data_IF_999945709926
#
_entry.id   IF_999945709926
#
_cell.length_a   1.000
_cell.length_b   1.000
_cell.length_c   1.000
_cell.angle_alpha   90.00
_cell.angle_beta   90.00
_cell.angle_gamma   90.00
#
_symmetry.space_group_name_H-M   'P 1'
#
loop_
_entity.id
_entity.type
_entity.pdbx_description
1 polymer ?
#
# COMPACT_ATOMS: atom_id res chain seq x y z
N UNK A 1 -34.39 -7.67 -43.00
CA UNK A 1 -33.51 -6.61 -43.59
C UNK A 1 -34.56 -5.17 -42.44
N UNK A 2 -35.11 -5.30 -41.13
CA UNK A 2 -35.93 -4.26 -40.92
C UNK A 2 -35.99 -3.73 -39.52
N UNK A 3 -35.25 -4.63 -38.74
CA UNK A 3 -34.88 -4.36 -36.98
C UNK A 3 -33.95 -3.18 -37.03
N UNK A 4 -32.82 -2.83 -37.91
CA UNK A 4 -32.28 -1.79 -37.98
C UNK A 4 -32.71 -0.54 -37.97
N UNK A 5 -33.99 -0.25 -39.14
CA UNK A 5 -34.40 0.37 -39.23
C UNK A 5 -35.49 0.99 -38.48
N UNK A 6 -36.52 0.16 -37.74
CA UNK A 6 -36.93 0.37 -36.29
C UNK A 6 -36.58 0.73 -35.22
N UNK A 7 -35.28 0.20 -35.27
CA UNK A 7 -34.12 0.89 -34.20
C UNK A 7 -34.07 2.17 -34.15
N UNK A 8 -33.57 2.57 -35.29
CA UNK A 8 -33.21 4.16 -35.74
C UNK A 8 -34.08 4.76 -35.92
N UNK A 9 -35.64 4.60 -36.11
CA UNK A 9 -36.77 5.70 -36.06
C UNK A 9 -37.34 5.64 -34.55
N UNK A 10 -36.84 5.06 -33.50
CA UNK A 10 -37.07 4.95 -32.15
C UNK A 10 -36.00 5.79 -31.38
N UNK A 11 -34.95 6.00 -32.04
CA UNK A 11 -34.35 6.78 -31.18
C UNK A 11 -34.17 8.59 -31.33
N UNK A 12 -34.03 9.18 -30.37
CA UNK A 12 -34.14 10.47 -30.23
C UNK A 12 -33.15 11.12 -31.53
N UNK A 13 -33.94 12.32 -31.98
CA UNK A 13 -33.29 12.92 -33.02
C UNK A 13 -32.01 13.96 -32.52
N UNK A 14 -31.80 13.65 -31.33
CA UNK A 14 -30.29 14.62 -30.62
C UNK A 14 -29.09 13.18 -30.34
N UNK A 15 -29.60 12.26 -30.82
CA UNK A 15 -28.22 11.08 -30.73
C UNK A 15 -28.00 10.71 -32.02
N UNK A 16 -28.99 11.20 -33.43
CA UNK A 16 -28.50 10.93 -34.41
C UNK A 16 -27.32 12.50 -34.88
N UNK A 17 -27.34 13.59 -34.15
CA UNK A 17 -26.67 14.53 -34.59
C UNK A 17 -24.93 13.77 -34.49
N UNK A 18 -24.61 14.26 -35.62
CA UNK A 18 -22.89 14.11 -35.85
C UNK A 18 -21.97 14.66 -34.86
N UNK A 19 -22.26 15.80 -33.82
CA UNK A 19 -21.92 16.61 -32.65
C UNK A 19 -22.32 15.42 -31.67
N UNK A 20 -23.16 15.01 -31.54
CA UNK A 20 -23.37 13.85 -30.39
C UNK A 20 -22.65 12.82 -30.18
N UNK A 21 -22.23 11.84 -31.61
CA UNK A 21 -21.83 10.52 -32.08
C UNK A 21 -20.33 11.35 -31.80
N UNK A 22 -19.94 12.50 -31.99
CA UNK A 22 -18.96 12.33 -32.04
C UNK A 22 -18.12 13.08 -30.51
N UNK A 23 -18.92 13.63 -29.55
CA UNK A 23 -18.41 13.41 -28.26
C UNK A 23 -18.63 12.24 -27.73
N UNK A 24 -20.04 11.60 -27.99
CA UNK A 24 -19.86 10.13 -27.11
C UNK A 24 -19.00 9.16 -27.56
N UNK A 25 -18.24 9.09 -29.09
CA UNK A 25 -16.89 8.38 -29.14
C UNK A 25 -15.72 9.31 -28.50
N UNK A 26 -15.68 10.66 -28.27
CA UNK A 26 -14.67 11.19 -27.38
C UNK A 26 -15.09 10.76 -25.93
N UNK A 27 -16.36 10.89 -25.03
CA UNK A 27 -16.46 10.27 -23.76
C UNK A 27 -16.23 8.66 -23.41
N UNK A 28 -16.22 8.20 -24.52
CA UNK A 28 -15.79 6.59 -24.28
C UNK A 28 -14.80 6.83 -24.26
N UNK A 29 -13.98 7.61 -25.52
CA UNK A 29 -12.28 7.25 -25.57
C UNK A 29 -12.00 7.86 -24.01
N UNK A 30 -12.11 8.77 -23.62
CA UNK A 30 -11.61 9.27 -21.85
C UNK A 30 -12.08 8.17 -20.88
N UNK A 31 -13.14 7.70 -21.36
CA UNK A 31 -13.68 6.77 -20.23
C UNK A 31 -12.83 5.29 -20.08
N UNK A 32 -12.62 4.77 -21.41
CA UNK A 32 -11.85 3.49 -21.74
C UNK A 32 -10.41 3.39 -21.70
N UNK A 33 -9.81 4.40 -22.52
CA UNK A 33 -8.29 5.11 -22.77
C UNK A 33 -7.85 5.79 -22.14
N UNK A 34 -8.67 6.57 -21.31
CA UNK A 34 -7.68 6.92 -20.04
C UNK A 34 -7.13 6.80 -18.66
N UNK A 35 -5.44 6.71 -18.65
CA UNK A 35 -5.27 6.00 -17.51
C UNK A 35 -5.58 6.33 -16.27
N UNK A 36 -6.62 6.80 -15.96
CA UNK A 36 -7.45 7.19 -14.55
C UNK A 36 -8.40 5.83 -14.60
N UNK A 37 -7.83 4.41 -14.59
CA UNK A 37 -8.57 3.41 -14.33
C UNK A 37 -8.54 3.51 -12.87
N UNK A 38 -9.92 3.09 -12.53
CA UNK A 38 -10.70 3.39 -11.15
C UNK A 38 -9.96 2.08 -10.48
N UNK A 39 -8.98 1.22 -11.03
CA UNK A 39 -8.17 -0.29 -10.68
C UNK A 39 -7.32 0.54 -10.19
N UNK A 40 -6.60 1.54 -11.04
CA UNK A 40 -5.45 1.78 -10.30
C UNK A 40 -5.39 2.91 -9.11
N UNK A 41 -6.76 3.73 -8.84
CA UNK A 41 -7.24 4.37 -7.86
C UNK A 41 -7.22 3.60 -6.49
N UNK A 42 -8.03 2.15 -7.21
CA UNK A 42 -7.37 1.12 -5.89
C UNK A 42 -6.43 0.75 -5.19
N UNK A 43 -5.52 0.55 -5.84
CA UNK A 43 -4.74 -0.35 -6.04
C UNK A 43 -3.34 1.14 -5.27
N UNK A 44 -3.78 2.18 -5.66
CA UNK A 44 -3.25 3.17 -5.10
C UNK A 44 -3.20 3.61 -3.79
N UNK A 45 -4.54 3.60 -3.61
CA UNK A 45 -5.45 3.38 -1.71
C UNK A 45 -4.56 2.63 -1.34
N UNK A 46 -4.64 1.03 -1.58
CA UNK A 46 -4.21 -0.07 -0.94
C UNK A 46 -2.67 0.09 -0.66
N UNK A 47 -2.05 0.82 -1.46
CA UNK A 47 -0.21 0.69 -1.16
C UNK A 47 -0.32 1.68 -0.18
N UNK A 48 -1.27 2.79 -0.18
CA UNK A 48 -0.91 3.74 0.81
C UNK A 48 -1.52 3.31 2.37
N UNK A 49 -2.67 2.63 2.37
CA UNK A 49 -2.91 2.01 4.02
C UNK A 49 -1.55 1.08 4.40
N UNK A 50 -0.82 -0.13 3.35
CA UNK A 50 -0.14 -0.48 3.51
C UNK A 50 1.52 -0.12 4.25
N UNK A 51 2.11 1.08 3.53
CA UNK A 51 2.64 1.90 3.93
C UNK A 51 2.22 2.60 5.32
N UNK A 52 1.44 3.13 5.66
CA UNK A 52 0.86 3.95 6.94
C UNK A 52 0.66 2.72 8.19
N UNK A 53 0.45 1.05 7.58
CA UNK A 53 0.71 0.21 8.33
C UNK A 53 1.97 0.07 8.95
N UNK A 54 2.89 -0.14 7.83
CA UNK A 54 4.44 -0.26 8.30
C UNK A 54 5.20 0.48 8.98
N UNK A 55 4.90 2.15 8.53
CA UNK A 55 4.90 2.76 9.74
C UNK A 55 4.86 2.62 10.66
N UNK A 56 3.24 2.41 10.81
CA UNK A 56 2.58 2.22 12.45
C UNK A 56 3.47 1.09 13.56
N UNK A 57 3.82 0.22 12.53
CA UNK A 57 4.40 -1.39 13.06
C UNK A 57 5.73 -0.94 13.54
N UNK A 58 6.86 -0.37 12.69
CA UNK A 58 8.07 -0.02 12.49
C UNK A 58 8.29 0.93 14.22
N UNK A 59 7.01 2.06 13.77
CA UNK A 59 7.52 3.07 15.24
C UNK A 59 7.01 2.65 16.52
N UNK A 60 5.68 1.45 16.82
CA UNK A 60 5.36 0.55 17.92
C UNK A 60 6.75 -0.24 17.84
N UNK A 61 7.89 -0.76 17.33
CA UNK A 61 8.64 -1.50 17.59
C UNK A 61 9.74 -0.95 18.12
N UNK A 62 10.40 0.12 17.65
CA UNK A 62 11.13 1.40 17.86
C UNK A 62 10.93 1.74 19.38
N UNK A 63 10.13 2.11 19.36
CA UNK A 63 9.53 2.01 21.51
C UNK A 63 9.80 1.51 21.86
N UNK A 64 9.23 0.01 21.38
CA UNK A 64 9.81 -0.91 22.05
C UNK A 64 11.28 -1.21 22.54
N UNK A 65 12.15 -1.30 21.16
CA UNK A 65 13.75 -1.20 21.34
C UNK A 65 14.41 -0.22 22.23
N UNK A 66 13.50 0.94 22.14
CA UNK A 66 14.14 2.25 23.06
C UNK A 66 13.85 2.16 24.64
N UNK A 67 12.76 1.19 25.17
CA UNK A 67 12.36 0.65 26.45
C UNK A 67 13.52 -0.49 26.48
N UNK A 68 13.69 -0.99 25.92
CA UNK A 68 14.62 -2.32 25.70
C UNK A 68 15.90 -1.85 26.38
N UNK A 69 16.58 -0.27 25.68
CA UNK A 69 17.77 -0.02 25.51
C UNK A 69 17.64 0.27 27.05
N UNK A 70 16.95 1.75 27.27
CA UNK A 70 16.58 2.24 28.78
C UNK A 70 17.24 1.19 29.70
N UNK A 71 16.13 0.05 29.54
CA UNK A 71 16.12 -0.85 30.81
C UNK A 71 17.77 -1.64 30.95
N UNK A 72 18.09 -1.65 29.70
CA UNK A 72 19.80 -2.42 29.79
C UNK A 72 20.87 -1.20 30.09
N UNK A 73 20.81 -0.19 29.92
CA UNK A 73 21.68 1.23 30.36
C UNK A 73 21.51 1.91 31.57
N UNK A 74 20.70 1.06 32.52
CA UNK A 74 20.32 1.31 33.70
C UNK A 74 21.74 0.84 34.53
N UNK A 75 22.59 1.50 35.44
CA UNK A 75 23.59 1.12 36.40
C UNK A 75 23.05 0.18 37.19
N UNK A 76 21.93 -0.29 37.49
CA UNK A 76 21.43 -1.30 38.35
C UNK A 76 20.85 -2.70 37.78
N UNK A 77 21.59 -2.86 36.50
CA UNK A 77 21.59 -4.08 35.41
C UNK A 77 21.95 -5.13 36.19
N UNK A 78 21.53 -6.17 36.91
CA UNK A 78 22.34 -7.63 37.08
C UNK A 78 22.81 -8.11 35.72
N UNK A 79 24.00 -8.83 36.49
CA UNK A 79 25.14 -9.63 35.52
C UNK A 79 23.87 -10.83 34.64
N UNK A 80 22.68 -10.90 35.28
CA UNK A 80 21.98 -12.26 34.90
C UNK A 80 20.77 -11.83 34.10
N UNK A 81 20.53 -10.52 34.08
CA UNK A 81 19.34 -10.18 33.08
C UNK A 81 19.92 -9.52 32.29
N UNK A 82 21.36 -9.00 32.10
CA UNK A 82 22.02 -8.58 30.39
C UNK A 82 22.35 -10.12 30.03
N UNK A 83 22.33 -11.25 30.74
CA UNK A 83 22.68 -12.43 30.10
C UNK A 83 21.67 -12.83 29.44
N UNK A 84 20.39 -12.79 30.16
CA UNK A 84 18.92 -13.45 29.86
C UNK A 84 18.56 -12.60 28.45
N UNK A 85 18.62 -10.87 27.89
CA UNK A 85 18.42 -10.47 27.35
C UNK A 85 19.53 -10.54 26.36
N UNK A 86 21.02 -10.66 26.18
CA UNK A 86 21.73 -11.46 25.32
C UNK A 86 21.14 -12.78 24.56
N UNK A 87 20.46 -13.49 25.51
CA UNK A 87 19.89 -15.10 24.66
C UNK A 87 18.65 -14.74 23.56
N UNK A 88 18.19 -13.73 24.38
CA UNK A 88 16.41 -14.18 23.60
C UNK A 88 16.77 -12.83 22.61
N UNK A 89 17.52 -11.77 22.89
CA UNK A 89 17.48 -10.50 21.42
C UNK A 89 18.72 -10.65 21.29
N UNK A 90 19.32 -11.94 20.68
CA UNK A 90 20.90 -12.36 20.18
C UNK A 90 21.91 -10.85 20.06
N UNK A 91 21.83 -10.05 21.04
CA UNK A 91 22.55 -8.96 21.04
C UNK A 91 24.09 -9.32 21.35
N UNK A 92 25.06 -9.16 21.00
CA UNK A 92 26.31 -8.99 20.38
C UNK A 92 27.33 -7.41 21.73
N UNK A 93 27.96 -8.29 22.44
CA UNK A 93 28.83 -7.28 23.41
C UNK A 93 29.76 -6.64 22.20
N UNK A 94 29.88 -5.23 22.61
CA UNK A 94 31.08 -4.78 21.75
C UNK A 94 32.75 -5.87 21.47
N UNK A 95 32.98 -5.66 20.26
CA UNK A 95 33.63 -6.87 20.17
C UNK A 95 34.24 -8.40 20.58
N UNK A 96 32.42 -8.34 20.14
CA UNK A 96 31.70 -10.11 20.08
C UNK A 96 31.58 -10.05 18.51
N UNK A 97 32.44 -11.38 17.85
CA UNK A 97 31.87 -11.57 16.53
C UNK A 97 30.92 -12.74 16.71
N UNK A 98 29.34 -12.55 16.29
CA UNK A 98 28.41 -13.82 16.30
C UNK A 98 28.54 -14.62 14.20
N UNK A 99 28.82 -15.78 15.08
CA UNK A 99 28.68 -16.82 13.96
C UNK A 99 27.80 -17.44 13.94
N UNK A 100 27.08 -17.33 12.56
CA UNK A 100 25.61 -18.46 12.10
C UNK A 100 26.52 -19.39 11.32
N UNK A 101 26.01 -20.38 11.90
CA UNK A 101 27.23 -21.88 11.22
C UNK A 101 25.79 -22.27 10.26
N UNK A 102 25.58 -22.39 9.60
CA UNK A 102 24.31 -23.28 8.46
C UNK A 102 24.70 -24.83 8.11
#
# INVERSE_FOLDING_TARGET
MNRLKEVYNKTPEWMKSKYFLSGFVFCVWIAFFDTHSIKNQIKKSQHIKKIEQDINYYNKEIQTDLDIIKTLSQDTLSQELEKYFRQEMFLSKKNEEIFIIE
#
